data_IF_980644479992
#
_entry.id   IF_980644479992
#
_cell.length_a   1.000
_cell.length_b   1.000
_cell.length_c   1.000
_cell.angle_alpha   90.00
_cell.angle_beta   90.00
_cell.angle_gamma   90.00
#
_symmetry.space_group_name_H-M   'P 1'
#
loop_
_entity.id
_entity.type
_entity.pdbx_description
1 polymer ?
#
# COMPACT_ATOMS: atom_id res chain seq x y z
N UNK A 1 -16.71 -4.87 -21.65
CA UNK A 1 -16.64 -4.61 -22.49
C UNK A 1 -16.85 -2.84 -23.38
N UNK A 2 -16.00 -2.93 -24.34
CA UNK A 2 -16.44 -1.44 -24.38
C UNK A 2 -17.09 -1.29 -25.66
N UNK A 3 -17.44 -1.63 -26.44
CA UNK A 3 -18.52 -1.90 -27.83
C UNK A 3 -19.63 -2.11 -26.75
N UNK A 4 -20.10 -3.12 -25.69
CA UNK A 4 -21.73 -2.97 -25.53
C UNK A 4 -21.81 -1.40 -25.18
N UNK A 5 -20.65 -1.19 -23.96
CA UNK A 5 -21.36 0.48 -23.42
C UNK A 5 -21.16 1.38 -24.21
N UNK A 6 -20.90 1.26 -25.72
CA UNK A 6 -20.92 2.41 -26.53
C UNK A 6 -22.13 2.22 -27.34
N UNK A 7 -22.43 1.25 -27.71
CA UNK A 7 -24.17 0.81 -27.94
C UNK A 7 -25.28 1.13 -27.41
N UNK A 8 -24.97 0.89 -25.93
CA UNK A 8 -25.59 1.06 -24.72
C UNK A 8 -25.67 3.05 -24.49
N UNK A 9 -25.20 3.31 -24.40
CA UNK A 9 -24.88 4.54 -24.79
C UNK A 9 -25.85 5.82 -26.11
N UNK A 10 -25.43 4.62 -27.19
CA UNK A 10 -25.86 5.41 -28.24
C UNK A 10 -27.76 4.80 -28.46
N UNK A 11 -27.57 3.59 -28.22
CA UNK A 11 -29.38 3.66 -28.20
C UNK A 11 -29.85 4.46 -26.95
N UNK A 12 -29.57 5.08 -25.94
CA UNK A 12 -30.15 5.44 -25.34
C UNK A 12 -30.23 7.50 -25.83
N UNK A 13 -29.33 7.56 -26.61
CA UNK A 13 -29.14 8.95 -27.19
C UNK A 13 -28.06 9.62 -25.82
N UNK A 14 -27.30 9.21 -24.96
CA UNK A 14 -26.52 9.76 -24.49
C UNK A 14 -25.15 10.75 -25.24
N UNK A 15 -25.73 11.92 -24.50
CA UNK A 15 -24.49 12.98 -25.37
C UNK A 15 -23.41 13.83 -23.98
N UNK A 16 -22.64 13.80 -24.15
CA UNK A 16 -21.42 14.03 -23.14
C UNK A 16 -20.54 15.01 -23.31
N UNK A 17 -19.77 15.87 -22.94
CA UNK A 17 -18.65 16.88 -22.88
C UNK A 17 -17.48 16.04 -22.33
N UNK A 18 -16.42 15.87 -23.39
CA UNK A 18 -14.96 15.55 -22.52
C UNK A 18 -14.48 16.12 -21.34
N UNK A 19 -14.20 15.36 -20.39
CA UNK A 19 -13.54 15.99 -19.10
C UNK A 19 -12.41 16.01 -18.85
N UNK A 20 -11.59 17.27 -18.60
CA UNK A 20 -9.90 17.05 -18.37
C UNK A 20 -9.90 16.23 -16.84
N UNK A 21 -8.81 15.38 -18.04
CA UNK A 21 -8.56 14.20 -16.35
C UNK A 21 -7.43 13.67 -16.12
N UNK A 22 -6.61 15.42 -16.39
CA UNK A 22 -5.19 15.65 -15.72
C UNK A 22 -4.34 16.37 -16.84
N UNK A 23 -3.18 17.02 -16.23
CA UNK A 23 -2.62 18.30 -17.03
C UNK A 23 -2.47 17.99 -18.66
N UNK A 24 -3.11 18.74 -19.18
CA UNK A 24 -3.16 18.08 -20.54
C UNK A 24 -3.70 17.17 -21.72
N UNK A 25 -4.18 16.45 -20.61
CA UNK A 25 -5.31 14.87 -20.97
C UNK A 25 -6.08 15.41 -20.52
N UNK A 26 -7.18 15.24 -21.83
CA UNK A 26 -8.60 15.39 -22.45
C UNK A 26 -9.70 13.55 -22.41
N UNK A 27 -10.92 13.65 -21.77
CA UNK A 27 -11.47 12.72 -22.15
C UNK A 27 -11.37 12.75 -23.89
N UNK A 28 -12.31 11.06 -24.83
CA UNK A 28 -12.16 10.77 -26.11
C UNK A 28 -14.07 11.02 -25.31
N UNK A 29 -14.81 11.24 -26.90
CA UNK A 29 -16.13 11.63 -26.91
C UNK A 29 -16.56 10.31 -26.61
N UNK A 30 -15.97 9.18 -26.50
CA UNK A 30 -16.42 8.01 -26.35
C UNK A 30 -16.63 7.74 -24.55
N UNK A 31 -15.75 8.07 -24.10
CA UNK A 31 -15.20 7.93 -22.77
C UNK A 31 -15.96 8.66 -21.93
N UNK A 32 -16.50 10.21 -23.04
CA UNK A 32 -17.30 11.27 -22.09
C UNK A 32 -18.75 10.29 -22.22
N UNK A 33 -19.19 9.88 -23.24
CA UNK A 33 -20.90 8.87 -23.45
C UNK A 33 -20.77 7.85 -22.35
N UNK A 34 -19.21 6.92 -22.03
CA UNK A 34 -19.60 6.00 -21.44
C UNK A 34 -20.25 6.48 -19.68
N UNK A 35 -19.08 7.35 -19.32
CA UNK A 35 -18.96 8.08 -18.14
C UNK A 35 -20.79 8.41 -17.52
N UNK A 36 -21.21 9.06 -18.75
CA UNK A 36 -22.36 9.67 -18.34
C UNK A 36 -23.56 8.90 -18.47
N UNK A 37 -23.29 7.22 -19.38
CA UNK A 37 -24.20 6.53 -19.39
C UNK A 37 -24.30 5.62 -18.21
N UNK A 38 -22.71 5.34 -16.79
CA UNK A 38 -22.74 5.22 -16.01
C UNK A 38 -23.46 6.33 -14.87
N UNK A 39 -22.96 7.39 -14.77
CA UNK A 39 -23.81 8.27 -14.06
C UNK A 39 -24.95 8.02 -14.41
N UNK A 40 -25.64 8.10 -15.28
CA UNK A 40 -27.33 7.73 -15.50
C UNK A 40 -27.64 5.86 -15.11
N UNK A 41 -27.12 5.27 -15.88
CA UNK A 41 -27.61 4.03 -15.22
C UNK A 41 -27.20 3.69 -13.98
N UNK A 42 -26.16 3.72 -12.67
CA UNK A 42 -25.99 3.29 -11.72
C UNK A 42 -25.98 4.48 -10.82
N UNK A 43 -27.38 4.49 -10.20
CA UNK A 43 -28.12 5.01 -9.31
C UNK A 43 -27.72 4.32 -7.99
N UNK A 44 -26.49 4.61 -7.52
CA UNK A 44 -26.13 4.07 -5.96
C UNK A 44 -26.49 4.56 -4.88
N UNK A 45 -26.98 4.08 -3.96
CA UNK A 45 -27.71 4.99 -2.69
C UNK A 45 -25.98 5.17 -1.91
N UNK A 46 -26.76 5.88 -1.48
CA UNK A 46 -25.55 6.38 0.03
C UNK A 46 -25.94 5.38 1.13
N UNK A 47 -24.89 4.99 1.78
CA UNK A 47 -24.53 3.82 2.69
C UNK A 47 -25.91 4.31 3.45
N UNK A 48 -25.84 3.40 4.47
CA UNK A 48 -26.56 3.45 5.07
C UNK A 48 -26.12 3.24 6.85
N UNK A 49 -26.09 4.44 7.52
CA UNK A 49 -25.06 4.04 8.55
C UNK A 49 -25.18 3.29 9.68
N UNK A 50 -25.91 2.54 9.54
CA UNK A 50 -26.06 1.32 10.52
C UNK A 50 -25.22 0.06 10.10
N UNK A 51 -25.48 -0.36 8.50
CA UNK A 51 -24.27 -1.10 7.56
C UNK A 51 -23.02 -0.76 7.91
N UNK A 52 -22.72 0.61 8.03
CA UNK A 52 -21.25 0.98 8.64
C UNK A 52 -21.11 0.77 9.91
N UNK A 53 -22.11 0.89 10.82
CA UNK A 53 -21.41 0.61 12.44
C UNK A 53 -20.96 -0.84 12.09
N UNK A 54 -22.30 -1.94 11.53
CA UNK A 54 -22.38 -3.37 11.82
C UNK A 54 -20.58 -3.95 11.04
N UNK A 55 -20.10 -2.91 10.25
CA UNK A 55 -19.02 -3.33 9.37
C UNK A 55 -17.93 -2.60 10.26
N UNK A 56 -17.96 -1.67 11.33
CA UNK A 56 -16.98 -1.46 12.00
C UNK A 56 -16.62 -2.79 13.40
N UNK A 57 -17.62 -2.82 13.78
CA UNK A 57 -18.09 -3.90 14.70
C UNK A 57 -17.56 -5.25 14.30
N UNK A 58 -17.65 -5.45 13.19
CA UNK A 58 -17.36 -7.15 13.01
C UNK A 58 -15.57 -7.36 12.83
N UNK A 59 -14.64 -5.94 12.86
CA UNK A 59 -13.36 -6.14 13.06
C UNK A 59 -12.91 -4.83 13.52
N UNK A 60 -13.14 -4.01 14.83
CA UNK A 60 -12.22 -3.10 15.28
C UNK A 60 -10.85 -2.96 14.89
N UNK A 61 -10.47 -4.10 15.45
CA UNK A 61 -8.65 -4.47 15.29
C UNK A 61 -8.11 -4.39 14.22
N UNK A 62 -8.92 -3.46 12.52
CA UNK A 62 -8.77 -3.41 11.33
C UNK A 62 -8.30 -2.23 11.40
N UNK A 63 -9.01 -1.04 12.12
CA UNK A 63 -9.21 0.67 12.05
C UNK A 63 -8.18 1.03 13.63
N UNK A 64 -7.39 0.68 13.39
CA UNK A 64 -6.03 1.27 14.33
C UNK A 64 -5.55 2.10 13.74
N UNK A 65 -5.35 3.49 14.74
CA UNK A 65 -4.12 4.48 14.54
C UNK A 65 -2.65 3.66 14.00
N UNK A 66 -1.65 4.01 13.02
CA UNK A 66 -0.97 3.97 12.96
C UNK A 66 0.47 3.40 13.94
N UNK A 67 1.07 2.44 14.24
CA UNK A 67 2.26 2.14 14.95
C UNK A 67 3.16 3.08 14.89
N UNK A 68 3.65 2.72 16.36
CA UNK A 68 4.77 3.90 16.62
C UNK A 68 5.93 2.80 17.04
N UNK A 69 6.59 2.66 16.40
CA UNK A 69 8.30 1.54 16.44
C UNK A 69 9.67 2.76 16.90
N UNK A 70 9.92 2.30 17.98
CA UNK A 70 11.36 2.73 18.42
C UNK A 70 12.70 1.75 17.94
N UNK A 71 13.08 2.26 17.30
CA UNK A 71 14.32 1.29 16.70
C UNK A 71 15.37 2.10 16.65
N UNK A 72 16.29 1.30 16.15
CA UNK A 72 17.85 1.42 16.05
C UNK A 72 18.80 0.82 15.38
N UNK A 73 19.69 1.66 14.61
CA UNK A 73 19.93 0.54 13.11
C UNK A 73 21.75 0.57 13.48
N UNK A 74 22.35 -0.38 12.90
CA UNK A 74 24.22 0.22 12.05
C UNK A 74 23.45 -0.27 10.62
N UNK A 75 24.12 0.93 9.92
CA UNK A 75 24.31 1.42 8.72
C UNK A 75 25.89 0.85 8.30
N UNK A 76 26.03 0.10 6.77
CA UNK A 76 27.26 -0.24 6.49
C UNK A 76 26.75 0.53 4.88
N UNK A 77 27.74 1.81 4.60
CA UNK A 77 26.96 2.84 3.20
C UNK A 77 27.91 1.93 2.02
N UNK A 78 27.07 2.14 1.28
CA UNK A 78 27.67 1.70 -0.15
C UNK A 78 26.69 2.28 -0.98
N UNK A 79 27.42 2.51 -2.58
CA UNK A 79 26.63 3.10 -3.82
C UNK A 79 26.18 1.90 -4.17
N UNK A 80 24.91 1.92 -4.83
CA UNK A 80 24.27 0.93 -5.21
C UNK A 80 24.60 0.61 -6.81
N UNK A 81 25.12 1.80 -7.40
CA UNK A 81 25.95 1.50 -8.27
C UNK A 81 27.49 0.89 -8.79
N UNK A 82 27.95 0.75 -7.46
CA UNK A 82 28.75 0.17 -7.08
C UNK A 82 29.29 -1.07 -6.65
N UNK A 83 29.51 -2.31 -7.57
CA UNK A 83 29.28 -2.95 -6.91
C UNK A 83 30.47 -4.27 -5.89
N UNK A 84 31.32 -3.47 -5.74
CA UNK A 84 32.04 -3.82 -5.31
C UNK A 84 32.71 -3.66 -3.67
N UNK A 85 32.17 -2.04 -3.56
CA UNK A 85 31.63 -1.50 -2.40
C UNK A 85 30.59 -2.10 -2.07
N UNK A 86 29.56 -2.18 -2.71
CA UNK A 86 28.52 -2.54 -1.97
C UNK A 86 28.47 -4.35 -1.60
N UNK A 87 29.58 -5.05 -2.36
CA UNK A 87 29.78 -6.15 -1.96
C UNK A 87 30.86 -6.41 -0.24
N UNK A 88 31.45 -5.52 -0.33
CA UNK A 88 32.35 -4.66 0.53
C UNK A 88 31.48 -4.45 2.23
N UNK A 89 30.80 -3.98 1.94
CA UNK A 89 29.63 -3.33 3.02
C UNK A 89 29.29 -4.57 3.13
N UNK A 90 28.38 -5.50 2.38
CA UNK A 90 27.74 -6.73 2.70
C UNK A 90 28.63 -7.53 3.79
N UNK A 91 29.86 -7.74 3.21
CA UNK A 91 30.49 -8.52 4.26
C UNK A 91 30.62 -7.77 5.77
N UNK A 92 30.96 -6.69 5.96
CA UNK A 92 30.89 -5.92 7.27
C UNK A 92 29.48 -6.11 7.68
N UNK A 93 28.35 -5.98 7.04
CA UNK A 93 27.51 -5.92 7.74
C UNK A 93 27.37 -7.80 8.51
N UNK A 94 27.17 -8.72 7.61
CA UNK A 94 27.25 -10.05 8.11
C UNK A 94 28.48 -10.23 9.11
N UNK A 95 29.43 -9.71 8.83
CA UNK A 95 30.55 -9.96 10.55
C UNK A 95 30.17 -8.97 11.39
N UNK A 96 29.20 -8.01 11.21
CA UNK A 96 28.65 -7.38 12.64
C UNK A 96 27.79 -7.63 12.95
N UNK A 97 26.77 -8.12 12.35
CA UNK A 97 25.66 -9.40 12.32
C UNK A 97 25.71 -10.91 13.15
N UNK A 98 26.86 -10.75 13.21
CA UNK A 98 27.52 -12.29 13.23
C UNK A 98 26.98 -11.96 15.01
N UNK A 99 28.42 -10.81 15.06
CA UNK A 99 28.56 -10.01 16.27
C UNK A 99 27.41 -10.15 17.12
N UNK A 100 26.04 -9.25 16.92
CA UNK A 100 25.01 -8.60 17.79
C UNK A 100 24.10 -9.91 17.54
N UNK A 101 24.11 -11.25 17.08
CA UNK A 101 23.39 -11.88 16.84
C UNK A 101 23.60 -12.31 18.13
N UNK A 102 24.67 -12.88 18.21
CA UNK A 102 25.48 -13.66 19.43
C UNK A 102 25.58 -12.81 20.68
N UNK A 103 25.33 -11.70 21.05
CA UNK A 103 25.09 -10.96 21.63
C UNK A 103 24.29 -9.07 21.79
N UNK A 104 22.83 -9.59 21.85
CA UNK A 104 22.60 -8.28 21.47
C UNK A 104 22.78 -6.84 22.57
N UNK A 105 23.56 -7.14 23.23
CA UNK A 105 23.71 -5.72 24.44
C UNK A 105 25.05 -4.93 23.60
N UNK A 106 25.68 -5.95 22.85
CA UNK A 106 26.87 -5.60 21.56
C UNK A 106 26.05 -4.16 20.66
N UNK A 107 24.92 -4.52 20.67
CA UNK A 107 24.78 -3.20 19.44
C UNK A 107 24.87 -1.98 19.23
N UNK A 108 24.79 -1.44 20.51
CA UNK A 108 25.11 -0.11 20.89
C UNK A 108 26.52 0.49 20.95
N UNK A 109 27.45 -0.48 21.34
CA UNK A 109 28.79 -0.26 20.85
C UNK A 109 28.98 -0.69 19.49
N UNK A 110 28.83 -1.45 19.14
CA UNK A 110 29.13 -1.68 17.67
C UNK A 110 28.42 -0.96 16.81
N UNK A 111 27.33 -0.37 17.13
CA UNK A 111 26.68 1.31 16.31
C UNK A 111 27.58 2.54 16.03
N UNK A 112 28.31 2.77 17.51
CA UNK A 112 29.04 3.49 17.94
C UNK A 112 30.48 3.82 16.50
N UNK A 113 31.31 2.27 17.10
CA UNK A 113 32.25 1.75 16.52
C UNK A 113 32.12 2.20 14.81
N UNK A 114 31.03 1.22 14.37
CA UNK A 114 31.25 0.76 12.69
C UNK A 114 29.93 1.74 11.64
N UNK A 115 29.20 2.11 12.54
CA UNK A 115 28.45 2.33 11.72
C UNK A 115 28.49 3.66 10.88
N UNK A 116 28.25 3.92 9.56
CA UNK A 116 27.74 4.79 8.86
C UNK A 116 27.39 5.97 8.76
N UNK A 117 26.14 5.72 9.57
CA UNK A 117 25.37 6.91 9.95
C UNK A 117 25.36 7.61 11.03
N UNK A 118 24.77 8.67 11.09
CA UNK A 118 24.66 10.14 12.09
C UNK A 118 24.21 9.52 13.14
N UNK A 119 22.98 8.62 13.47
CA UNK A 119 22.94 7.81 14.67
C UNK A 119 23.92 6.93 15.62
N UNK A 120 25.17 6.91 14.93
CA UNK A 120 26.30 6.49 15.78
C UNK A 120 26.18 6.69 17.29
N UNK A 121 26.21 8.29 16.96
CA UNK A 121 26.48 8.76 18.02
C UNK A 121 26.10 8.46 19.73
N UNK A 122 24.39 8.01 18.85
CA UNK A 122 23.63 7.30 19.99
C UNK A 122 23.85 5.98 20.18
N UNK A 123 24.89 5.29 19.91
CA UNK A 123 24.53 3.71 19.73
C UNK A 123 23.13 3.31 18.53
N UNK A 124 23.16 4.27 17.68
CA UNK A 124 22.61 3.78 16.45
C UNK A 124 20.68 3.93 16.57
N UNK A 125 20.43 4.91 17.80
CA UNK A 125 19.31 4.85 18.32
C UNK A 125 18.51 5.88 16.90
N UNK A 126 17.41 5.53 16.32
CA UNK A 126 16.69 6.56 15.15
C UNK A 126 15.26 7.48 16.68
N UNK A 127 15.28 6.69 17.42
CA UNK A 127 14.09 7.36 18.29
C UNK A 127 12.53 7.11 17.76
N UNK A 128 11.56 7.18 17.66
CA UNK A 128 10.15 7.04 17.54
C UNK A 128 10.03 7.08 15.71
N UNK A 129 9.67 6.16 15.36
CA UNK A 129 9.10 6.30 14.18
C UNK A 129 7.63 6.05 13.16
N UNK A 130 7.22 6.27 12.74
CA UNK A 130 5.97 5.88 12.26
C UNK A 130 6.13 5.60 10.60
N UNK A 131 4.74 4.19 10.05
CA UNK A 131 5.04 4.14 8.78
C UNK A 131 5.32 5.28 7.76
N UNK A 132 6.24 4.91 6.94
CA UNK A 132 6.83 6.09 6.06
C UNK A 132 7.96 6.78 6.27
N UNK A 133 7.83 6.89 7.30
CA UNK A 133 9.79 7.82 7.91
C UNK A 133 10.79 6.82 7.11
N UNK A 134 10.60 6.06 7.15
CA UNK A 134 12.08 5.16 6.33
C UNK A 134 12.17 4.44 5.32
N UNK A 135 12.75 4.03 4.46
CA UNK A 135 13.07 3.09 3.14
C UNK A 135 11.84 1.89 3.21
N UNK A 136 11.57 1.98 2.45
CA UNK A 136 10.57 0.33 2.45
C UNK A 136 10.97 -1.30 2.35
N UNK A 137 11.84 -1.16 2.26
CA UNK A 137 12.77 -2.21 2.77
C UNK A 137 13.12 -1.93 4.45
N UNK A 138 13.33 -1.28 4.91
CA UNK A 138 13.29 -0.99 6.10
C UNK A 138 12.51 -1.29 6.97
N UNK A 139 11.39 -0.77 6.29
CA UNK A 139 10.23 -0.82 6.99
C UNK A 139 9.38 -1.74 7.09
N UNK A 140 9.68 -2.70 5.85
CA UNK A 140 9.24 -4.23 6.07
C UNK A 140 10.27 -4.79 6.67
N UNK A 141 11.19 -4.97 7.23
CA UNK A 141 12.02 -5.52 8.00
C UNK A 141 11.36 -5.35 9.50
N UNK A 142 10.98 -3.98 10.07
CA UNK A 142 10.45 -3.81 11.40
C UNK A 142 9.29 -4.34 11.42
N UNK A 143 8.35 -4.56 10.29
CA UNK A 143 6.98 -5.32 10.84
C UNK A 143 7.28 -7.11 10.77
N UNK A 144 8.51 -7.49 11.02
CA UNK A 144 8.82 -9.11 11.39
C UNK A 144 9.05 -8.82 12.27
N UNK A 145 9.53 -8.04 12.93
CA UNK A 145 10.61 -8.21 14.30
C UNK A 145 9.94 -7.64 15.57
N UNK A 146 9.54 -8.18 16.52
CA UNK A 146 9.63 -8.68 17.86
C UNK A 146 10.43 -7.27 18.62
N UNK A 147 9.85 -6.41 19.90
CA UNK A 147 10.65 -5.45 20.79
C UNK A 147 11.70 -6.28 20.99
N UNK A 148 13.08 -6.22 21.21
CA UNK A 148 14.32 -6.27 21.36
C UNK A 148 15.01 -7.33 20.51
N UNK A 149 14.33 -7.38 19.65
CA UNK A 149 14.58 -8.48 17.84
C UNK A 149 15.37 -7.69 16.97
N UNK A 150 16.65 -8.10 16.69
CA UNK A 150 17.52 -8.12 15.53
C UNK A 150 17.00 -8.54 14.09
N UNK A 151 17.40 -7.74 13.06
CA UNK A 151 16.97 -8.40 11.52
C UNK A 151 17.71 -9.79 11.40
N UNK A 152 17.19 -10.67 11.15
CA UNK A 152 17.28 -12.23 10.99
C UNK A 152 18.21 -12.70 9.81
N UNK A 153 19.18 -10.98 9.05
CA UNK A 153 20.08 -10.67 8.09
C UNK A 153 20.11 -9.15 8.19
N UNK A 154 21.57 -8.75 7.29
CA UNK A 154 21.28 -7.33 7.15
C UNK A 154 20.35 -7.28 5.85
N UNK A 155 19.49 -5.94 6.16
CA UNK A 155 18.63 -5.83 4.70
C UNK A 155 19.25 -4.49 4.34
N UNK A 156 19.35 -4.41 2.80
CA UNK A 156 19.77 -3.94 1.85
C UNK A 156 18.94 -2.61 1.48
N UNK A 157 19.24 -1.54 0.95
CA UNK A 157 18.77 -0.55 0.84
C UNK A 157 19.31 0.47 -0.92
N UNK A 158 18.89 1.46 -1.05
CA UNK A 158 20.30 2.63 -1.23
C UNK A 158 20.56 3.32 -0.63
N UNK A 159 21.08 3.03 0.59
CA UNK A 159 21.62 4.14 1.59
C UNK A 159 23.24 2.58 1.81
N UNK A 160 22.88 1.15 1.40
CA UNK A 160 23.73 0.36 1.41
C UNK A 160 23.05 -0.83 2.27
N UNK A 161 23.60 -1.65 3.21
CA UNK A 161 23.43 -2.27 4.08
C UNK A 161 22.78 -2.08 5.83
N UNK A 162 21.84 -2.36 6.52
CA UNK A 162 21.28 -2.41 7.57
C UNK A 162 21.37 -3.38 8.57
N UNK A 163 21.59 -3.07 9.69
CA UNK A 163 21.11 -4.17 10.81
C UNK A 163 19.97 -3.66 11.59
N UNK A 164 19.19 -3.84 11.66
CA UNK A 164 17.86 -3.25 12.33
C UNK A 164 17.70 -4.09 13.72
N UNK A 165 17.26 -3.20 14.48
CA UNK A 165 17.36 -3.44 15.79
C UNK A 165 15.49 -2.67 16.26
N UNK A 166 14.28 -3.69 16.53
CA UNK A 166 13.36 -3.02 17.08
C UNK A 166 13.26 -2.74 18.58
N UNK A 167 13.15 -2.01 19.01
CA UNK A 167 13.32 -1.68 20.55
C UNK A 167 12.25 -1.84 21.06
N UNK A 168 11.38 -0.88 20.75
CA UNK A 168 9.62 -1.07 20.90
C UNK A 168 8.88 -0.90 19.93
N UNK A 169 7.79 -1.20 20.55
CA UNK A 169 6.42 -1.04 19.60
C UNK A 169 5.10 -0.75 20.23
N UNK A 170 4.54 0.21 19.75
CA UNK A 170 3.43 0.51 20.25
C UNK A 170 2.16 0.19 18.91
N UNK A 171 1.40 -0.83 18.83
CA UNK A 171 0.52 -1.29 17.43
C UNK A 171 -0.74 -0.35 16.99
N UNK A 172 -0.69 0.91 17.79
CA UNK A 172 -1.43 1.94 17.74
C UNK A 172 -3.16 1.32 18.48
N UNK A 173 -3.39 2.51 18.36
CA UNK A 173 -5.13 2.32 19.30
C UNK A 173 -6.53 1.89 18.18
N UNK A 174 -7.28 1.36 18.48
CA UNK A 174 -8.35 1.09 17.73
C UNK A 174 -8.80 2.45 18.02
N UNK A 175 -9.41 2.39 16.65
CA UNK A 175 -9.90 4.05 16.54
C UNK A 175 -11.27 3.95 17.01
N UNK A 176 -12.41 5.27 17.45
CA UNK A 176 -13.38 4.74 17.28
C UNK A 176 -14.16 5.24 16.40
N UNK A 177 -15.63 4.60 16.17
CA UNK A 177 -16.34 4.57 14.27
C UNK A 177 -16.58 5.91 14.54
N UNK A 178 -16.57 7.05 15.24
CA UNK A 178 -16.50 8.45 14.47
C UNK A 178 -15.46 8.63 13.81
N UNK A 179 -14.16 8.27 13.86
CA UNK A 179 -12.88 8.58 13.31
C UNK A 179 -13.17 8.61 12.17
N UNK A 180 -13.52 6.96 12.30
CA UNK A 180 -13.29 6.08 10.98
C UNK A 180 -14.59 6.28 9.44
N UNK A 181 -15.83 7.11 10.52
CA UNK A 181 -16.96 6.97 9.68
C UNK A 181 -16.73 7.48 8.34
N UNK A 182 -16.51 8.65 7.97
CA UNK A 182 -15.88 8.98 6.61
C UNK A 182 -15.29 7.71 6.01
N UNK A 183 -14.28 7.24 5.98
CA UNK A 183 -13.15 6.33 5.29
C UNK A 183 -14.41 4.77 4.98
N UNK A 184 -14.90 4.58 6.09
CA UNK A 184 -16.30 3.47 5.99
C UNK A 184 -17.08 3.90 4.45
N UNK A 185 -17.84 5.05 4.87
CA UNK A 185 -19.32 5.58 3.85
C UNK A 185 -18.08 5.54 2.88
N UNK A 186 -17.24 6.28 1.97
CA UNK A 186 -16.35 6.09 1.40
C UNK A 186 -16.10 4.62 0.54
N UNK A 187 -15.71 4.06 1.36
CA UNK A 187 -15.32 2.58 1.10
C UNK A 187 -16.65 1.28 0.57
N UNK A 188 -17.54 2.30 1.57
CA UNK A 188 -19.08 1.58 0.80
C UNK A 188 -19.25 2.30 -0.33
N UNK A 189 -19.72 3.15 -0.87
CA UNK A 189 -20.13 3.54 -1.67
C UNK A 189 -18.90 3.09 -2.87
N UNK A 190 -17.94 3.31 -2.75
CA UNK A 190 -16.42 2.78 -4.02
C UNK A 190 -16.99 1.37 -4.49
N UNK A 191 -17.59 0.09 -3.16
CA UNK A 191 -17.72 -0.64 -3.26
C UNK A 191 -19.05 -1.20 -4.04
N UNK A 192 -20.11 -0.60 -3.35
CA UNK A 192 -21.85 -0.70 -4.18
C UNK A 192 -21.69 0.41 -5.93
N UNK A 193 -20.52 1.15 -6.05
CA UNK A 193 -20.31 1.42 -7.35
C UNK A 193 -19.82 0.17 -8.13
N UNK A 194 -18.87 -0.43 -7.39
CA UNK A 194 -18.08 -1.40 -8.13
C UNK A 194 -19.28 -3.14 -8.19
N UNK A 195 -19.94 -3.12 -7.58
CA UNK A 195 -20.96 -3.86 -7.60
C UNK A 195 -22.23 -3.61 -9.26
N UNK A 196 -22.07 -2.24 -8.60
CA UNK A 196 -23.81 -2.13 -9.83
C UNK A 196 -22.82 -2.06 -11.55
N UNK A 197 -21.88 -1.66 -11.02
CA UNK A 197 -21.10 -1.17 -12.58
C UNK A 197 -20.77 -2.57 -13.14
N UNK A 198 -20.51 -3.64 -12.37
CA UNK A 198 -20.07 -5.09 -12.81
C UNK A 198 -21.80 -5.73 -13.25
N UNK A 199 -22.49 -5.51 -12.55
CA UNK A 199 -23.90 -6.27 -12.78
C UNK A 199 -24.66 -5.51 -13.89
N UNK A 200 -24.43 -4.38 -14.04
CA UNK A 200 -24.91 -3.70 -15.72
C UNK A 200 -24.07 -3.65 -16.39
N UNK A 201 -22.67 -4.23 -16.35
CA UNK A 201 -21.78 -4.91 -17.76
C UNK A 201 -22.19 -6.04 -17.65
N UNK A 202 -22.72 -6.94 -16.81
CA UNK A 202 -23.16 -8.40 -17.17
C UNK A 202 -24.49 -8.12 -17.81
N UNK A 203 -25.62 -7.21 -17.46
CA UNK A 203 -27.11 -6.90 -18.15
C UNK A 203 -26.14 -6.94 -19.83
N UNK A 204 -25.81 -5.65 -19.69
CA UNK A 204 -25.04 -5.45 -21.07
C UNK A 204 -24.65 -6.56 -22.02
N UNK A 205 -23.99 -7.90 -21.57
CA UNK A 205 -23.45 -8.87 -22.22
C UNK A 205 -24.44 -9.64 -22.62
N UNK A 206 -25.20 -9.63 -21.39
CA UNK A 206 -26.74 -10.70 -21.76
C UNK A 206 -27.56 -9.96 -22.59
N UNK A 207 -28.01 -8.55 -22.69
CA UNK A 207 -28.81 -8.00 -23.92
C UNK A 207 -28.48 -8.17 -25.29
N UNK A 208 -27.09 -7.59 -25.09
CA UNK A 208 -26.29 -8.03 -26.44
C UNK A 208 -26.31 -9.26 -27.21
N UNK A 209 -27.09 -9.68 -27.97
CA UNK A 209 -27.43 -11.06 -28.70
C UNK A 209 -26.04 -11.65 -28.73
N UNK A 210 -26.12 -12.88 -29.10
CA UNK A 210 -24.57 -13.50 -28.70
C UNK A 210 -24.88 -14.20 -30.47
N UNK A 211 -24.32 -12.88 -31.12
CA UNK A 211 -24.36 -13.17 -32.42
C UNK A 211 -22.39 -13.38 -32.72
N UNK A 212 -22.18 -14.58 -32.35
CA UNK A 212 -20.75 -15.06 -33.27
C UNK A 212 -19.46 -15.58 -32.42
N UNK A 213 -19.76 -16.56 -31.65
CA UNK A 213 -18.95 -17.57 -32.12
C UNK A 213 -19.26 -18.92 -32.84
N UNK A 214 -19.26 -19.09 -34.15
CA UNK A 214 -19.53 -20.56 -35.27
C UNK A 214 -18.21 -21.60 -35.00
N UNK A 215 -18.24 -22.16 -34.11
CA UNK A 215 -17.48 -23.40 -33.73
C UNK A 215 -17.51 -24.74 -34.79
N UNK A 216 -17.02 -23.81 -35.88
CA UNK A 216 -16.98 -25.04 -36.85
C UNK A 216 -15.82 -26.06 -36.54
N UNK A 217 -15.62 -26.90 -35.76
CA UNK A 217 -15.18 -27.98 -36.29
C UNK A 217 -14.98 -28.80 -37.34
N UNK A 218 -14.10 -28.89 -38.35
CA UNK A 218 -14.27 -29.94 -39.52
C UNK A 218 -12.78 -30.67 -38.50
#
# INVERSE_FOLDING_TARGET
DREAGNGEATRRGIQAVPASVGPGLTETQDEAQIRALLDEALQVPAPVEADLVVVWQKDPERYRSPPLWEASHILFAADPTDPDAAHAAHLRALAAHATVAADAKAFGRLAKEVSDCSSKANGGMLGQLVPGDCVPEFEVALRELDPGQISAAPVRSRFGWHIIRLDACAAGQVLPYAAVRARLAEAAEKAAWTRAARDFAEALMAAADVKGVDFRIN
#
